data_IF_260174746543
#
_entry.id   IF_260174746543
#
_cell.length_a   1.000
_cell.length_b   1.000
_cell.length_c   1.000
_cell.angle_alpha   90.00
_cell.angle_beta   90.00
_cell.angle_gamma   90.00
#
_symmetry.space_group_name_H-M   'P 1'
#
loop_
_entity.id
_entity.type
_entity.pdbx_description
1 polymer ?
#
# COMPACT_ATOMS: atom_id res chain seq x y z
N UNK A 1 1.89 -8.07 -9.80
CA UNK A 1 1.33 -6.91 -10.36
C UNK A 1 2.28 -6.07 -10.91
N UNK A 2 3.78 -6.07 -10.75
CA UNK A 2 4.90 -5.12 -11.75
C UNK A 2 4.60 -5.86 -12.96
N UNK A 3 3.80 -5.93 -13.96
CA UNK A 3 4.09 -6.75 -15.42
C UNK A 3 4.65 -5.17 -16.39
N UNK A 4 6.30 -6.21 -16.37
CA UNK A 4 6.87 -5.26 -17.21
C UNK A 4 7.78 -3.94 -16.23
N UNK A 5 7.57 -4.57 -15.28
CA UNK A 5 8.02 -3.22 -13.91
C UNK A 5 9.37 -4.51 -13.31
N UNK A 6 10.93 -3.78 -13.30
CA UNK A 6 11.99 -4.47 -12.57
C UNK A 6 11.47 -3.79 -10.94
N UNK A 7 11.32 -4.78 -10.45
CA UNK A 7 11.11 -4.63 -8.71
C UNK A 7 13.16 -3.89 -8.18
N UNK A 8 14.15 -4.11 -9.06
CA UNK A 8 15.41 -3.66 -8.39
C UNK A 8 15.53 -1.81 -8.47
N UNK A 9 14.78 -1.76 -9.88
CA UNK A 9 15.01 -0.05 -10.16
C UNK A 9 13.48 0.32 -9.63
N UNK A 10 12.73 0.21 -8.91
CA UNK A 10 11.81 0.94 -8.36
C UNK A 10 12.68 1.60 -7.24
N UNK A 11 12.71 3.25 -7.20
CA UNK A 11 12.96 3.21 -5.91
C UNK A 11 12.74 3.38 -4.44
N UNK A 12 13.32 3.56 -3.24
CA UNK A 12 12.88 3.33 -2.02
C UNK A 12 12.11 4.06 -1.59
N UNK A 13 11.27 5.59 -2.07
CA UNK A 13 9.92 6.07 -1.80
C UNK A 13 8.57 5.51 -2.13
N UNK A 14 8.60 5.10 -3.76
CA UNK A 14 7.80 4.22 -4.65
C UNK A 14 7.54 2.95 -4.11
N UNK A 15 8.60 2.04 -3.18
CA UNK A 15 8.61 1.05 -2.38
C UNK A 15 7.94 0.81 -1.13
N UNK A 16 8.36 1.96 -0.41
CA UNK A 16 7.50 2.04 0.83
C UNK A 16 5.88 2.78 0.47
N UNK A 17 5.67 3.62 0.27
CA UNK A 17 4.20 3.91 -0.62
C UNK A 17 3.70 2.84 -1.06
N UNK A 18 4.16 1.78 -2.09
CA UNK A 18 3.53 0.78 -1.97
C UNK A 18 2.95 -0.46 -1.06
N UNK A 19 3.97 -0.21 -0.43
CA UNK A 19 4.18 -1.29 1.08
C UNK A 19 2.53 -1.07 1.73
N UNK A 20 2.93 0.28 2.06
CA UNK A 20 2.10 1.14 2.81
C UNK A 20 0.53 0.64 2.34
N UNK A 21 0.22 1.28 1.16
CA UNK A 21 -1.39 1.57 0.26
C UNK A 21 -1.58 -0.26 0.21
N UNK A 22 -0.60 -1.49 0.02
CA UNK A 22 -0.90 -2.72 0.01
C UNK A 22 -1.28 -3.45 1.05
N UNK A 23 -0.79 -2.80 2.59
CA UNK A 23 -0.56 -3.76 3.61
C UNK A 23 -2.58 -3.08 3.86
N UNK A 24 -2.93 -1.85 3.84
CA UNK A 24 -3.92 -0.67 3.97
C UNK A 24 -5.64 -1.16 3.22
N UNK A 25 -5.27 -1.81 2.02
CA UNK A 25 -6.05 -2.66 0.72
C UNK A 25 -6.10 -3.95 1.13
N UNK A 26 -5.18 -4.46 1.89
CA UNK A 26 -5.66 -6.02 1.32
C UNK A 26 -6.02 -6.06 3.42
N UNK A 27 -6.15 -5.43 4.21
CA UNK A 27 -5.89 -5.55 6.03
C UNK A 27 -6.97 -4.61 6.39
N UNK A 28 -7.01 -3.53 5.75
CA UNK A 28 -8.03 -2.44 6.65
C UNK A 28 -9.82 -2.56 5.17
N UNK A 29 -10.64 -1.96 6.40
CA UNK A 29 -11.77 -1.94 5.84
C UNK A 29 -11.95 -1.05 4.43
N UNK A 30 -10.82 0.25 4.78
CA UNK A 30 -10.81 1.54 4.23
C UNK A 30 -10.93 1.29 2.67
N UNK A 31 -12.15 1.74 1.74
CA UNK A 31 -12.21 2.07 0.48
C UNK A 31 -10.77 1.89 -0.71
N UNK A 32 -10.58 1.11 -1.52
CA UNK A 32 -9.42 0.74 -2.22
C UNK A 32 -9.13 2.22 -3.18
N UNK A 33 -10.37 2.66 -3.50
CA UNK A 33 -10.40 3.99 -4.35
C UNK A 33 -9.52 5.08 -3.16
N UNK A 34 -10.06 4.97 -2.15
CA UNK A 34 -9.42 6.23 -1.11
C UNK A 34 -7.83 5.66 -0.96
N UNK A 35 -7.65 4.87 -0.39
CA UNK A 35 -6.24 4.59 -0.48
C UNK A 35 -5.39 4.76 -1.48
N UNK A 36 -6.02 4.03 -2.77
CA UNK A 36 -5.26 4.43 -4.16
C UNK A 36 -4.83 5.94 -4.31
N UNK A 37 -5.89 6.86 -4.14
CA UNK A 37 -5.89 8.01 -3.98
C UNK A 37 -4.77 9.21 -2.89
N UNK A 38 -4.67 8.81 -1.63
CA UNK A 38 -3.67 9.19 -0.92
C UNK A 38 -2.53 8.58 -1.33
N UNK A 39 -2.14 7.24 -1.69
CA UNK A 39 -1.18 6.98 -2.39
C UNK A 39 -0.34 7.90 -3.39
N UNK A 40 -1.34 8.23 -4.82
CA UNK A 40 -0.70 8.98 -5.50
C UNK A 40 0.03 10.19 -5.20
N UNK A 41 -1.08 11.15 -3.52
CA UNK A 41 -1.18 12.20 -3.44
C UNK A 41 0.96 12.28 -3.07
N UNK A 42 1.02 10.93 -1.88
CA UNK A 42 2.24 10.64 -1.71
C UNK A 42 3.61 10.73 -2.51
N UNK A 43 2.53 10.27 -3.77
CA UNK A 43 4.05 10.26 -4.81
C UNK A 43 4.07 11.46 -5.67
N UNK A 44 3.45 12.13 -5.64
CA UNK A 44 3.59 14.02 -6.05
C UNK A 44 4.23 14.18 -5.07
N UNK A 45 4.37 13.89 -3.79
CA UNK A 45 4.83 14.93 -2.49
C UNK A 45 6.36 14.42 -2.66
N UNK A 46 6.04 13.44 -2.71
CA UNK A 46 7.74 12.60 -2.37
C UNK A 46 9.06 11.91 -3.11
N UNK A 47 8.26 11.25 -4.48
CA UNK A 47 8.98 10.68 -5.47
C UNK A 47 8.96 11.28 -7.21
N UNK A 48 9.27 11.04 -7.95
CA UNK A 48 9.65 11.02 -9.39
C UNK A 48 7.92 11.78 -9.86
N UNK A 49 8.07 12.44 -11.16
CA UNK A 49 6.67 12.80 -11.87
C UNK A 49 6.62 11.47 -12.30
N UNK A 50 7.15 10.33 -12.77
CA UNK A 50 6.48 8.98 -13.22
C UNK A 50 5.50 8.40 -12.09
N UNK A 51 6.18 8.69 -10.83
CA UNK A 51 5.75 7.41 -9.86
C UNK A 51 4.21 7.53 -9.51
N UNK A 52 3.35 8.40 -9.80
CA UNK A 52 2.49 8.72 -9.46
C UNK A 52 1.02 7.53 -10.54
N UNK A 53 1.86 7.81 -11.60
CA UNK A 53 1.01 6.94 -12.91
C UNK A 53 1.28 5.77 -12.30
N UNK A 54 2.34 5.10 -12.09
CA UNK A 54 3.06 3.66 -11.89
C UNK A 54 2.55 3.51 -10.57
N UNK A 55 2.09 4.16 -9.25
CA UNK A 55 1.87 3.59 -8.07
C UNK A 55 -0.38 3.53 -8.64
N UNK A 56 -0.61 3.89 -9.23
CA UNK A 56 -1.59 4.00 -9.62
C UNK A 56 -2.06 2.48 -10.31
N UNK A 57 -1.10 2.07 -11.41
CA UNK A 57 -1.33 1.09 -12.30
C UNK A 57 -1.18 0.15 -11.33
N UNK A 58 -0.28 -0.36 -10.87
CA UNK A 58 0.25 -1.40 -9.95
C UNK A 58 -0.99 -2.02 -8.47
N UNK A 59 -1.52 -0.62 -8.01
CA UNK A 59 -2.59 -0.62 -6.89
C UNK A 59 -3.73 -0.88 -7.46
N UNK A 60 -4.07 -0.85 -8.89
CA UNK A 60 -5.53 -0.91 -9.37
C UNK A 60 -5.61 -2.36 -9.54
N UNK A 61 -4.07 -2.99 -9.58
CA UNK A 61 -4.35 -4.74 -9.84
C UNK A 61 -4.18 -5.12 -8.87
N UNK A 62 -4.14 -4.59 -7.79
CA UNK A 62 -4.19 -5.19 -6.37
C UNK A 62 -5.51 -5.40 -6.26
N UNK A 63 -6.39 -6.65 -6.36
CA UNK A 63 -7.27 -7.12 -5.59
C UNK A 63 -7.89 -7.87 -4.46
N UNK A 64 -9.27 -7.71 -4.37
CA UNK A 64 -9.37 -8.41 -2.59
C UNK A 64 -9.62 -10.17 -2.77
N UNK A 65 -9.38 -10.83 -3.99
CA UNK A 65 -8.64 -12.02 -3.90
C UNK A 65 -7.78 -12.20 -3.25
N UNK A 66 -6.77 -11.35 -3.44
CA UNK A 66 -5.37 -11.65 -2.61
C UNK A 66 -5.49 -11.44 -1.12
N UNK A 67 -6.44 -11.08 -0.25
CA UNK A 67 -6.68 -10.36 0.97
C UNK A 67 -7.39 -11.94 1.91
N UNK A 68 -8.15 -12.69 0.70
CA UNK A 68 -8.66 -14.10 1.52
C UNK A 68 -7.69 -15.25 1.19
N UNK A 69 -6.72 -14.95 1.36
CA UNK A 69 -5.50 -15.91 1.42
C UNK A 69 -4.39 -15.59 2.40
N UNK A 70 -4.62 -14.06 3.08
CA UNK A 70 -3.72 -14.00 4.11
C UNK A 70 -4.15 -14.13 5.50
N UNK A 71 -4.11 -14.70 6.05
CA UNK A 71 -4.84 -15.12 7.23
C UNK A 71 -4.75 -14.13 8.45
N UNK A 72 -5.65 -12.79 8.43
CA UNK A 72 -5.77 -11.77 9.25
C UNK A 72 -4.86 -11.77 10.56
N UNK A 73 -3.68 -10.98 10.54
CA UNK A 73 -2.83 -11.06 11.67
C UNK A 73 -3.86 -10.91 12.63
N UNK A 74 -3.66 -11.61 13.85
CA UNK A 74 -4.32 -11.78 15.01
C UNK A 74 -4.42 -10.29 15.85
N UNK A 75 -5.51 -9.60 15.82
CA UNK A 75 -5.82 -8.14 16.47
C UNK A 75 -4.88 -7.78 17.69
N UNK A 76 -3.79 -7.32 17.73
CA UNK A 76 -2.76 -7.36 18.47
C UNK A 76 -3.63 -6.30 20.04
N UNK A 77 -4.13 -6.74 20.76
CA UNK A 77 -4.24 -6.08 22.03
C UNK A 77 -3.36 -5.24 22.69
N UNK A 78 -2.79 -3.93 21.60
CA UNK A 78 -2.19 -3.08 22.64
C UNK A 78 -2.11 -3.11 24.43
N UNK A 79 -1.15 -3.84 25.08
CA UNK A 79 -1.35 -3.98 26.43
C UNK A 79 -1.57 -2.21 26.52
N UNK A 80 -2.87 -1.94 27.56
CA UNK A 80 -2.98 -0.64 27.88
C UNK A 80 -1.59 -0.37 29.04
N UNK A 81 -0.93 0.50 28.18
CA UNK A 81 0.05 1.03 29.06
C UNK A 81 -0.59 1.92 30.42
N UNK A 82 -0.25 1.18 31.36
CA UNK A 82 -0.91 1.52 32.96
C UNK A 82 -0.21 3.13 33.10
N UNK A 83 -1.12 3.99 33.24
CA UNK A 83 -0.54 5.72 33.26
C UNK A 83 0.19 5.15 34.42
N UNK A 84 1.85 5.61 34.60
CA UNK A 84 2.46 5.89 35.69
C UNK A 84 2.29 6.95 36.73
#
# INVERSE_FOLDING_TARGET
>A
HLRGWNYNSIGKVEKSILRLAAFEILIQETDKRIIINEAIELAKALADDKSPRFINAVLDALGKEEAANIEKPEEVEVPKEKPE
#
